data_IF_463954488351
#
_entry.id   IF_463954488351
#
_cell.length_a   1.000
_cell.length_b   1.000
_cell.length_c   1.000
_cell.angle_alpha   90.00
_cell.angle_beta   90.00
_cell.angle_gamma   90.00
#
_symmetry.space_group_name_H-M   'P 1'
#
loop_
_entity.id
_entity.type
_entity.pdbx_description
1 polymer ?
#
# COMPACT_ATOMS: atom_id res chain seq x y z
N UNK A 1 7.83 -15.12 -0.68
CA UNK A 1 7.46 -13.66 0.17
C UNK A 1 7.73 -13.07 1.27
N UNK A 2 6.60 -14.22 2.07
CA UNK A 2 6.61 -13.76 4.04
C UNK A 2 7.84 -14.30 4.72
N UNK A 3 9.10 -15.56 4.19
CA UNK A 3 10.13 -15.32 4.62
C UNK A 3 10.83 -13.89 4.54
N UNK A 4 10.73 -13.21 3.64
CA UNK A 4 11.62 -12.19 3.33
C UNK A 4 11.34 -10.84 4.31
N UNK A 5 9.77 -11.06 4.42
CA UNK A 5 8.97 -10.27 5.45
C UNK A 5 9.65 -9.95 7.03
N UNK A 6 9.70 -11.64 7.30
CA UNK A 6 10.62 -11.82 8.44
C UNK A 6 11.92 -11.43 8.56
N UNK A 7 12.83 -11.91 7.51
CA UNK A 7 14.13 -11.81 7.46
C UNK A 7 14.09 -9.86 7.34
N UNK A 8 13.18 -8.74 6.94
CA UNK A 8 13.08 -7.72 6.94
C UNK A 8 12.68 -6.77 8.39
N UNK A 9 11.94 -7.94 9.31
CA UNK A 9 11.05 -7.34 10.66
C UNK A 9 12.60 -7.92 11.60
N UNK A 10 13.03 -8.88 11.39
CA UNK A 10 14.48 -9.36 12.25
C UNK A 10 16.03 -8.10 12.23
N UNK A 11 15.77 -7.53 10.88
CA UNK A 11 17.01 -6.52 10.75
C UNK A 11 16.49 -5.29 10.59
N UNK A 12 15.58 -4.72 10.68
CA UNK A 12 15.20 -3.70 11.49
C UNK A 12 14.23 -3.77 12.49
N UNK A 13 14.58 -4.56 13.27
CA UNK A 13 14.03 -4.38 14.84
C UNK A 13 12.45 -3.97 14.64
N UNK A 14 11.72 -4.81 13.80
CA UNK A 14 9.95 -4.59 14.08
C UNK A 14 9.47 -5.65 14.63
N UNK A 15 9.12 -4.71 15.71
CA UNK A 15 8.01 -5.72 16.85
C UNK A 15 6.89 -6.22 16.19
N UNK A 16 6.13 -7.47 16.58
CA UNK A 16 5.13 -8.10 16.23
C UNK A 16 3.81 -6.92 16.59
N UNK A 17 3.84 -6.11 17.70
CA UNK A 17 2.89 -4.78 18.13
C UNK A 17 2.80 -3.97 17.50
N UNK A 18 4.31 -3.29 16.80
CA UNK A 18 4.39 -2.33 16.02
C UNK A 18 3.40 -3.04 14.73
N UNK A 19 3.78 -4.39 14.00
CA UNK A 19 3.22 -4.68 12.96
C UNK A 19 1.21 -5.08 12.86
N UNK A 20 0.86 -5.25 14.21
CA UNK A 20 -0.19 -5.50 14.70
C UNK A 20 -0.92 -3.87 14.96
N UNK A 21 -0.43 -3.18 15.20
CA UNK A 21 -1.27 -1.78 15.40
C UNK A 21 -0.78 -1.07 13.95
N UNK A 22 -0.12 -1.55 13.14
CA UNK A 22 -0.41 -0.73 11.45
C UNK A 22 -1.35 -1.26 10.40
N UNK A 23 -0.79 -3.26 10.83
CA UNK A 23 -2.34 -3.60 10.07
C UNK A 23 -3.89 -2.94 10.61
N UNK A 24 -3.90 -2.58 11.84
CA UNK A 24 -5.48 -2.70 12.57
C UNK A 24 -5.47 -1.25 11.82
N UNK A 25 -4.96 -0.28 11.99
CA UNK A 25 -4.78 1.15 11.42
C UNK A 25 -4.91 1.27 10.27
N UNK A 26 -4.53 0.52 9.30
CA UNK A 26 -4.83 0.06 7.82
C UNK A 26 -6.52 0.08 7.68
N UNK A 27 -6.86 -0.83 8.48
CA UNK A 27 -8.00 -1.46 7.92
C UNK A 27 -8.97 -0.93 8.59
N UNK A 28 -8.95 0.37 9.53
CA UNK A 28 -9.75 1.15 10.07
C UNK A 28 -9.96 2.23 9.40
N UNK A 29 -8.77 2.81 8.31
CA UNK A 29 -8.66 3.74 7.17
C UNK A 29 -9.62 3.11 5.96
N UNK A 30 -9.04 2.32 5.46
CA UNK A 30 -9.72 1.65 4.48
C UNK A 30 -11.49 1.43 4.70
N UNK A 31 -11.80 1.12 6.00
CA UNK A 31 -12.73 1.45 6.26
C UNK A 31 -13.92 2.30 6.36
N UNK A 32 -13.26 2.96 7.24
CA UNK A 32 -13.65 4.66 6.98
C UNK A 32 -13.60 5.13 5.55
N UNK A 33 -12.86 5.14 4.92
CA UNK A 33 -12.98 5.62 3.34
C UNK A 33 -14.23 5.06 2.47
N UNK A 34 -14.06 3.93 3.02
CA UNK A 34 -14.76 2.90 2.03
C UNK A 34 -16.51 3.43 2.55
N UNK A 35 -17.22 3.82 3.82
CA UNK A 35 -17.97 3.91 4.37
C UNK A 35 -18.43 5.38 4.23
N UNK A 36 -17.52 6.21 3.88
CA UNK A 36 -17.51 7.77 3.54
C UNK A 36 -18.06 7.70 2.11
N UNK A 37 -17.92 6.79 1.26
CA UNK A 37 -17.87 7.35 -0.13
C UNK A 37 -16.69 7.24 -1.12
N UNK A 38 -15.67 7.66 -0.31
CA UNK A 38 -14.38 8.39 -0.78
C UNK A 38 -14.13 7.05 -2.30
N UNK A 39 -14.46 6.06 -2.16
CA UNK A 39 -13.73 4.72 -3.14
C UNK A 39 -14.99 4.70 -4.36
N UNK A 40 -16.16 5.13 -3.86
CA UNK A 40 -17.19 5.47 -5.02
C UNK A 40 -16.75 5.77 -6.53
N UNK A 41 -16.20 6.78 -6.78
CA UNK A 41 -15.49 7.14 -8.38
C UNK A 41 -14.55 6.53 -8.63
N UNK A 42 -13.50 5.79 -7.82
CA UNK A 42 -12.67 4.76 -8.77
C UNK A 42 -13.41 3.08 -8.77
N UNK A 43 -14.24 2.49 -7.92
CA UNK A 43 -14.24 1.06 -7.62
C UNK A 43 -15.95 1.35 -9.19
N UNK A 44 -15.38 -0.01 -9.94
CA UNK A 44 -16.07 -0.25 -11.30
C UNK A 44 -16.68 -1.59 -10.83
N UNK A 45 -18.14 -1.08 -10.55
CA UNK A 45 -18.97 -2.72 -10.21
C UNK A 45 -18.13 -3.92 -11.37
N UNK A 46 -18.35 -5.14 -11.14
CA UNK A 46 -17.55 -6.02 -12.00
C UNK A 46 -18.29 -7.16 -11.52
N UNK A 47 -18.97 -8.26 -12.72
CA UNK A 47 -19.76 -9.52 -12.15
C UNK A 47 -18.57 -10.61 -12.02
N UNK A 48 -19.04 -11.37 -10.80
CA UNK A 48 -17.71 -12.28 -10.43
C UNK A 48 -18.70 -13.70 -9.48
N UNK A 49 -18.02 -14.37 -8.71
CA UNK A 49 -19.09 -15.80 -8.22
C UNK A 49 -18.49 -15.34 -6.64
N UNK A 50 -19.87 -15.68 -5.80
CA UNK A 50 -19.55 -15.86 -4.53
C UNK A 50 -18.75 -17.04 -4.52
N UNK A 51 -18.46 -17.72 -2.99
CA UNK A 51 -17.79 -18.86 -2.83
C UNK A 51 -18.74 -20.24 -2.90
N UNK A 52 -20.07 -19.90 -3.21
CA UNK A 52 -20.98 -21.02 -3.75
C UNK A 52 -20.89 -20.93 -5.38
N UNK A 53 -20.21 -20.65 -6.06
CA UNK A 53 -20.05 -20.38 -7.41
C UNK A 53 -21.15 -19.91 -7.83
N UNK A 54 -21.95 -19.34 -7.35
CA UNK A 54 -22.85 -18.16 -8.24
C UNK A 54 -22.53 -16.60 -8.18
N UNK A 55 -23.40 -16.62 -9.05
CA UNK A 55 -22.99 -15.07 -10.45
C UNK A 55 -23.22 -13.89 -9.47
N UNK A 56 -22.80 -13.25 -8.98
CA UNK A 56 -22.93 -11.94 -8.37
C UNK A 56 -22.44 -10.84 -8.66
N UNK A 57 -22.60 -9.53 -8.93
CA UNK A 57 -22.35 -8.29 -9.02
C UNK A 57 -21.19 -7.52 -7.79
N UNK A 58 -19.98 -7.34 -8.24
CA UNK A 58 -19.34 -6.93 -7.10
C UNK A 58 -19.37 -5.81 -6.89
N UNK A 59 -19.57 -4.75 -5.70
CA UNK A 59 -19.53 -3.84 -5.61
C UNK A 59 -18.24 -2.84 -4.81
N UNK A 60 -17.73 -3.58 -4.21
CA UNK A 60 -16.72 -3.70 -2.98
C UNK A 60 -15.80 -4.17 -2.99
N UNK A 61 -14.53 -3.62 -2.08
CA UNK A 61 -13.47 -4.81 -2.18
C UNK A 61 -13.45 -5.47 -0.53
N UNK A 62 -13.33 -6.58 -1.08
CA UNK A 62 -13.86 -7.63 -0.27
C UNK A 62 -12.43 -8.19 1.31
N UNK A 63 -12.05 -7.10 1.07
CA UNK A 63 -10.62 -7.30 2.03
C UNK A 63 -10.24 -6.88 2.90
N UNK A 64 -10.98 -5.71 2.73
CA UNK A 64 -11.30 -4.86 3.92
C UNK A 64 -11.90 -5.46 5.20
N UNK A 65 -11.53 -5.71 6.39
CA UNK A 65 -12.43 -5.75 7.43
C UNK A 65 -12.89 -4.76 8.49
N UNK A 66 -14.18 -4.30 8.38
CA UNK A 66 -14.83 -3.51 8.64
C UNK A 66 -14.85 -3.56 10.59
N UNK A 67 -14.86 -4.58 11.07
CA UNK A 67 -15.09 -4.56 12.61
C UNK A 67 -13.65 -5.61 13.00
N UNK A 68 -12.61 -4.82 12.08
CA UNK A 68 -11.12 -5.28 12.85
C UNK A 68 -11.21 -4.84 13.86
N UNK A 69 -10.51 -5.99 14.92
CA UNK A 69 -10.19 -5.89 16.33
C UNK A 69 -8.43 -5.78 16.47
N UNK A 70 -7.73 -4.83 17.20
CA UNK A 70 -6.69 -5.48 17.41
C UNK A 70 -6.10 -6.52 18.43
N UNK A 71 -6.82 -6.63 19.12
CA UNK A 71 -6.56 -7.97 20.06
C UNK A 71 -6.79 -9.42 19.28
N UNK A 72 -7.79 -9.65 18.72
CA UNK A 72 -8.23 -10.74 17.29
C UNK A 72 -6.99 -10.77 16.72
N UNK A 73 -6.22 -9.65 16.07
CA UNK A 73 -4.77 -9.25 14.91
C UNK A 73 -4.04 -10.24 15.84
N UNK A 74 -3.66 -9.54 17.13
CA UNK A 74 -2.66 -10.10 17.79
C UNK A 74 -2.72 -11.46 18.42
N UNK A 75 -3.96 -11.93 18.42
CA UNK A 75 -4.34 -13.35 18.53
C UNK A 75 -3.66 -14.60 17.52
N UNK A 76 -3.72 -13.69 16.05
CA UNK A 76 -3.27 -14.29 15.22
C UNK A 76 -1.59 -15.57 15.50
N UNK A 77 -1.87 -16.63 15.09
CA UNK A 77 -0.66 -17.52 14.94
C UNK A 77 0.32 -16.96 13.30
N UNK A 78 1.70 -16.57 13.37
CA UNK A 78 2.81 -16.80 12.54
C UNK A 78 2.28 -17.65 11.39
N UNK A 79 2.18 -17.34 10.32
CA UNK A 79 2.22 -17.90 9.09
C UNK A 79 3.42 -18.85 8.24
N UNK A 80 4.43 -17.72 8.23
CA UNK A 80 5.82 -18.05 7.93
C UNK A 80 7.58 -19.26 8.25
N UNK A 81 7.23 -18.49 9.66
CA UNK A 81 7.87 -19.09 10.58
C UNK A 81 6.90 -19.43 11.77
N UNK A 82 6.66 -20.50 12.46
CA UNK A 82 5.63 -20.64 13.48
C UNK A 82 5.93 -20.73 14.74
N UNK A 83 7.66 -20.72 14.54
CA UNK A 83 8.36 -20.97 16.18
C UNK A 83 8.62 -19.73 16.91
N UNK A 84 9.11 -18.54 15.85
CA UNK A 84 9.83 -17.13 16.41
C UNK A 84 9.36 -16.25 14.86
N UNK A 85 8.38 -16.29 14.49
CA UNK A 85 7.93 -15.60 13.44
C UNK A 85 6.98 -14.47 14.05
N UNK A 86 6.87 -13.42 13.49
CA UNK A 86 6.18 -12.25 13.36
C UNK A 86 4.80 -11.83 12.57
N UNK A 87 5.22 -12.72 11.15
CA UNK A 87 3.98 -12.31 10.41
C UNK A 87 3.16 -13.08 10.18
N UNK A 88 2.09 -12.52 10.42
CA UNK A 88 0.22 -13.54 10.45
C UNK A 88 -0.19 -12.96 9.05
N UNK A 89 -1.31 -13.55 9.09
CA UNK A 89 -2.57 -13.29 8.00
C UNK A 89 -3.26 -11.92 8.52
N UNK A 90 -3.08 -11.54 9.43
CA UNK A 90 -3.30 -10.06 10.08
C UNK A 90 -2.82 -8.83 9.70
N UNK A 91 -1.46 -9.42 9.58
CA UNK A 91 -0.58 -8.45 9.23
C UNK A 91 0.89 -8.18 8.18
N UNK A 92 -0.28 -9.12 7.47
CA UNK A 92 -0.06 -9.09 5.66
C UNK A 92 -0.98 -8.86 4.53
N UNK A 93 -0.68 -8.45 3.33
CA UNK A 93 -1.60 -8.07 2.36
C UNK A 93 -2.28 -9.20 1.98
N UNK A 94 -3.70 -9.15 1.67
CA UNK A 94 -4.59 -10.10 1.17
C UNK A 94 -3.82 -10.59 -0.30
N UNK A 95 -4.52 -11.93 -0.74
CA UNK A 95 -3.89 -12.39 -2.02
C UNK A 95 -4.80 -12.06 -2.84
N UNK A 96 -5.68 -11.06 -3.45
CA UNK A 96 -6.85 -10.41 -4.16
C UNK A 96 -6.50 -10.45 -5.64
N UNK A 97 -7.76 -11.02 -6.60
CA UNK A 97 -7.64 -9.98 -7.77
C UNK A 97 -8.18 -8.51 -7.82
N UNK A 98 -7.72 -8.11 -8.92
CA UNK A 98 -7.69 -6.39 -9.20
C UNK A 98 -7.56 -5.85 -10.43
N UNK A 99 -7.71 -5.04 -11.11
CA UNK A 99 -7.21 -4.17 -12.13
C UNK A 99 -7.79 -2.79 -12.57
N UNK A 100 -6.58 -2.28 -13.22
CA UNK A 100 -6.96 -0.64 -13.15
C UNK A 100 -6.06 -0.31 -14.44
N UNK A 101 -6.74 0.61 -15.14
CA UNK A 101 -6.06 1.00 -16.83
C UNK A 101 -5.66 2.71 -16.65
N UNK A 102 -4.71 3.26 -17.17
CA UNK A 102 -4.06 4.37 -17.21
C UNK A 102 -3.65 4.92 -18.20
N UNK A 103 -4.02 5.75 -19.01
CA UNK A 103 -4.16 6.31 -19.98
C UNK A 103 -2.70 7.44 -20.19
N UNK A 104 -1.65 6.93 -20.73
CA UNK A 104 -0.60 7.70 -20.79
C UNK A 104 0.06 8.19 -21.95
N UNK A 105 0.46 9.89 -22.07
CA UNK A 105 1.01 9.70 -23.75
C UNK A 105 2.07 11.17 -23.22
N UNK A 106 2.79 11.86 -24.34
CA UNK A 106 3.38 12.64 -24.19
C UNK A 106 2.33 13.96 -24.28
N UNK A 107 3.22 14.77 -23.38
CA UNK A 107 2.23 16.63 -23.10
C UNK A 107 2.18 17.06 -24.59
N UNK A 108 3.14 16.89 -25.55
CA UNK A 108 2.58 17.16 -26.64
C UNK A 108 1.47 16.73 -27.38
N UNK A 109 0.92 15.37 -27.19
CA UNK A 109 0.00 14.34 -27.66
C UNK A 109 -1.24 15.10 -27.04
N UNK A 110 -1.13 15.04 -25.63
CA UNK A 110 -2.31 15.34 -24.85
C UNK A 110 -2.57 17.16 -25.27
N UNK A 111 -1.85 18.29 -25.57
CA UNK A 111 -2.21 19.54 -26.34
C UNK A 111 -2.63 19.18 -27.84
N UNK A 112 -2.30 18.47 -28.51
CA UNK A 112 -3.21 18.15 -29.67
C UNK A 112 -4.21 17.37 -30.04
N UNK A 113 -4.39 16.66 -28.74
CA UNK A 113 -5.66 15.88 -28.52
C UNK A 113 -6.91 16.85 -27.88
N UNK A 114 -6.34 18.39 -27.60
CA UNK A 114 -6.87 19.35 -25.99
C UNK A 114 -7.69 18.62 -24.62
N UNK A 115 -6.46 17.34 -24.47
CA UNK A 115 -7.19 16.23 -23.31
C UNK A 115 -6.05 17.43 -22.01
N UNK A 116 -6.63 17.75 -20.80
CA UNK A 116 -5.93 18.10 -19.71
C UNK A 116 -5.26 17.13 -18.84
N UNK A 117 -3.72 17.43 -18.60
CA UNK A 117 -3.43 16.02 -18.03
C UNK A 117 -4.02 16.07 -16.43
N UNK A 118 -4.08 14.82 -15.93
CA UNK A 118 -4.31 14.61 -14.31
C UNK A 118 -2.98 14.95 -13.61
N UNK A 119 -2.08 14.61 -14.16
CA UNK A 119 -0.81 14.17 -13.41
C UNK A 119 0.86 14.43 -14.32
N UNK A 120 1.43 14.55 -14.36
CA UNK A 120 2.63 14.19 -14.74
C UNK A 120 3.92 13.32 -14.53
N UNK A 121 4.19 12.38 -14.88
CA UNK A 121 5.70 11.62 -14.63
C UNK A 121 6.95 12.58 -14.38
N UNK A 122 7.51 12.66 -13.44
CA UNK A 122 9.03 13.49 -13.11
C UNK A 122 9.70 12.76 -13.14
N UNK A 123 9.61 11.99 -12.65
CA UNK A 123 10.89 10.77 -12.37
C UNK A 123 10.48 9.30 -12.46
N UNK A 124 11.26 8.54 -12.48
CA UNK A 124 11.11 6.76 -12.46
C UNK A 124 12.48 6.21 -12.24
N UNK A 125 12.34 5.10 -11.04
CA UNK A 125 13.50 4.27 -10.57
C UNK A 125 13.22 3.18 -10.44
N UNK A 126 14.40 1.94 -10.69
CA UNK A 126 14.08 1.05 -10.22
C UNK A 126 15.75 0.74 -9.22
N UNK A 127 15.63 -0.28 -8.32
CA UNK A 127 16.93 -0.88 -7.71
C UNK A 127 16.98 -2.19 -7.51
N UNK A 128 17.93 -2.61 -7.74
CA UNK A 128 18.40 -4.56 -7.04
C UNK A 128 18.83 -4.05 -5.68
N UNK A 129 18.00 -5.10 -4.86
CA UNK A 129 18.43 -5.38 -3.41
C UNK A 129 19.08 -6.70 -2.84
N UNK A 130 19.31 -6.87 -2.11
CA UNK A 130 19.43 -8.29 -1.84
C UNK A 130 17.77 -9.28 -1.81
N UNK A 131 18.03 -10.43 -2.21
CA UNK A 131 16.69 -10.74 -2.31
C UNK A 131 16.18 -11.39 -0.99
N UNK A 132 16.64 -11.42 0.04
CA UNK A 132 16.42 -11.90 1.29
C UNK A 132 15.49 -10.60 2.17
N UNK A 133 15.87 -9.74 1.64
CA UNK A 133 14.92 -8.36 1.82
C UNK A 133 14.44 -7.50 0.77
N UNK A 134 13.76 -8.31 0.31
CA UNK A 134 13.41 -7.33 -1.36
C UNK A 134 12.34 -6.66 -1.05
N UNK A 135 11.40 -6.46 0.07
CA UNK A 135 10.72 -5.85 0.95
C UNK A 135 11.20 -4.06 1.34
N UNK A 136 12.24 -4.25 1.57
CA UNK A 136 13.30 -3.04 1.72
C UNK A 136 13.94 -2.04 0.61
N UNK A 137 13.24 -2.95 -1.09
CA UNK A 137 13.67 -2.12 -2.00
C UNK A 137 13.01 -0.98 -2.57
N UNK A 138 11.56 -0.60 -1.59
CA UNK A 138 11.53 1.04 -1.73
C UNK A 138 12.23 2.16 -1.84
N UNK A 139 12.77 1.62 -0.54
CA UNK A 139 13.60 2.86 -0.03
C UNK A 139 15.07 3.32 -0.77
N UNK A 140 15.82 2.67 -1.52
CA UNK A 140 17.10 2.81 -2.21
C UNK A 140 16.16 3.54 -3.63
N UNK A 141 14.95 2.90 -4.44
CA UNK A 141 14.14 3.33 -5.69
C UNK A 141 13.68 4.68 -5.70
N UNK A 142 12.57 4.71 -4.27
CA UNK A 142 12.43 6.22 -4.00
C UNK A 142 13.89 6.94 -3.53
N UNK A 143 14.59 6.79 -3.36
CA UNK A 143 15.91 8.07 -3.18
C UNK A 143 16.63 8.23 -4.00
N UNK A 144 16.52 7.27 -5.75
CA UNK A 144 16.80 7.07 -6.46
C UNK A 144 16.11 8.21 -7.72
N UNK A 145 14.44 8.10 -7.16
CA UNK A 145 13.47 8.33 -8.10
C UNK A 145 13.89 10.11 -7.85
N UNK A 146 13.86 10.49 -6.96
CA UNK A 146 14.28 11.66 -5.78
C UNK A 146 15.36 12.56 -6.67
N UNK A 147 16.46 12.15 -6.42
CA UNK A 147 17.98 11.91 -7.17
C UNK A 147 17.37 12.33 -8.73
N UNK A 148 16.48 11.81 -9.46
CA UNK A 148 16.20 11.73 -10.76
C UNK A 148 15.88 12.97 -10.92
N UNK A 149 14.30 13.23 -10.26
CA UNK A 149 13.95 14.47 -10.40
C UNK A 149 14.21 15.46 -10.14
N UNK A 150 15.37 15.89 -9.05
CA UNK A 150 15.61 16.54 -8.36
C UNK A 150 15.02 17.49 -7.96
N UNK A 151 14.13 16.60 -6.92
CA UNK A 151 13.62 16.92 -5.49
C UNK A 151 14.19 16.03 -4.70
N UNK A 152 13.89 16.71 -3.08
CA UNK A 152 14.15 16.25 -1.49
C UNK A 152 12.64 15.47 -1.59
N UNK A 153 12.79 14.77 0.39
CA UNK A 153 11.47 14.34 0.24
C UNK A 153 10.60 14.99 0.81
N UNK A 154 10.68 16.23 1.69
CA UNK A 154 10.42 17.21 1.78
C UNK A 154 9.27 18.40 0.89
N UNK A 155 9.98 17.66 -0.92
CA UNK A 155 9.20 18.40 -1.47
C UNK A 155 8.08 17.55 -2.18
N UNK A 156 7.46 15.93 -1.46
CA UNK A 156 6.53 15.41 -1.81
C UNK A 156 5.14 15.43 -0.68
N UNK A 157 4.41 15.47 -1.20
CA UNK A 157 3.18 16.17 -0.33
C UNK A 157 2.32 14.67 0.33
N UNK A 158 2.42 13.77 -1.06
CA UNK A 158 1.29 12.60 -0.65
C UNK A 158 2.50 11.57 -1.34
N UNK A 159 2.69 10.24 -0.20
CA UNK A 159 3.44 9.11 -0.68
C UNK A 159 1.72 7.63 -0.90
N UNK A 160 2.41 7.09 -1.62
CA UNK A 160 1.89 5.87 -1.82
C UNK A 160 2.57 4.62 -1.57
N UNK A 161 2.56 3.71 -0.55
CA UNK A 161 3.26 2.67 -0.31
C UNK A 161 2.45 1.72 -0.45
N UNK A 162 2.60 0.53 -1.67
CA UNK A 162 2.04 -0.76 -1.17
C UNK A 162 2.72 -1.25 0.02
N UNK A 163 1.64 -1.94 0.82
CA UNK A 163 1.56 -2.26 2.10
C UNK A 163 1.64 -3.64 2.19
N UNK A 164 2.15 -4.35 1.32
CA UNK A 164 3.06 -6.54 1.30
C UNK A 164 2.51 -6.50 2.48
N UNK A 165 3.43 -6.10 3.53
CA UNK A 165 3.91 -6.69 4.70
C UNK A 165 4.02 -5.47 6.18
N UNK A 166 2.92 -5.38 7.00
CA UNK A 166 3.62 -4.26 8.09
C UNK A 166 5.04 -4.48 8.36
N UNK A 167 5.68 -5.49 8.41
CA UNK A 167 7.23 -5.66 8.82
C UNK A 167 7.62 -4.85 7.97
N UNK A 168 7.83 -4.96 6.37
CA UNK A 168 8.20 -4.15 5.37
C UNK A 168 7.91 -2.63 5.16
N UNK A 169 6.72 -2.44 5.37
CA UNK A 169 5.95 -0.79 5.21
C UNK A 169 7.07 -0.03 6.61
N UNK A 170 6.63 -0.44 7.54
CA UNK A 170 6.76 0.25 9.15
C UNK A 170 8.98 0.39 8.18
N UNK A 171 10.05 -0.03 8.47
CA UNK A 171 11.06 0.36 8.22
C UNK A 171 11.27 1.21 7.09
N UNK A 172 10.38 0.76 6.08
CA UNK A 172 10.32 2.02 4.89
C UNK A 172 9.86 3.23 5.07
N UNK A 173 9.52 3.26 6.03
CA UNK A 173 8.70 4.84 6.19
C UNK A 173 9.49 5.49 7.42
N UNK A 174 10.03 4.40 8.14
CA UNK A 174 11.36 4.71 9.05
C UNK A 174 12.53 5.57 8.40
N UNK A 175 12.54 4.94 7.39
CA UNK A 175 14.05 5.31 6.67
C UNK A 175 13.85 6.26 5.78
N UNK A 176 12.51 6.92 4.78
CA UNK A 176 11.94 7.64 4.48
C UNK A 176 11.95 8.93 5.18
N UNK A 177 11.81 8.53 6.34
CA UNK A 177 11.55 10.05 7.82
C UNK A 177 10.11 10.58 7.36
N UNK A 178 8.95 9.01 6.91
CA UNK A 178 7.30 9.62 6.89
C UNK A 178 6.60 9.20 7.83
N UNK A 179 7.05 8.83 9.24
CA UNK A 179 6.32 7.93 9.97
C UNK A 179 5.05 9.61 10.70
N UNK A 180 5.88 10.12 10.71
CA UNK A 180 4.78 11.82 11.05
C UNK A 180 4.01 11.91 9.85
N UNK A 181 4.21 11.33 8.83
CA UNK A 181 3.27 11.46 7.86
C UNK A 181 2.05 10.42 7.31
N UNK A 182 2.16 9.61 8.46
CA UNK A 182 1.57 8.37 7.91
C UNK A 182 0.03 8.43 7.90
N UNK A 183 -0.56 9.77 8.13
CA UNK A 183 -1.68 10.09 8.07
C UNK A 183 -1.92 10.46 6.96
N UNK A 184 -0.93 11.04 5.96
CA UNK A 184 -1.07 10.77 4.35
C UNK A 184 -0.73 10.09 3.70
N UNK A 185 -0.71 8.52 3.96
CA UNK A 185 -0.31 7.70 3.14
C UNK A 185 -1.89 7.07 2.79
N UNK A 186 -3.24 6.98 3.68
CA UNK A 186 -4.03 6.68 2.87
C UNK A 186 -4.96 7.57 2.97
N UNK A 187 -4.93 8.76 2.27
CA UNK A 187 -6.16 10.21 2.29
C UNK A 187 -5.69 10.84 0.91
N UNK A 188 -5.84 9.82 -0.25
CA UNK A 188 -5.38 10.78 -1.51
C UNK A 188 -6.61 11.05 -2.20
N UNK A 189 -7.79 11.56 -1.47
CA UNK A 189 -8.87 12.18 -2.24
C UNK A 189 -8.83 13.57 -1.88
N UNK A 190 -8.40 14.09 -1.08
CA UNK A 190 -8.08 15.50 -0.55
C UNK A 190 -7.42 16.47 -1.47
N UNK A 191 -6.41 16.47 -2.05
CA UNK A 191 -5.78 17.17 -2.83
C UNK A 191 -6.29 17.19 -3.85
N UNK A 192 -7.23 16.74 -4.64
CA UNK A 192 -7.58 16.76 -5.99
C UNK A 192 -8.73 17.83 -5.99
N UNK A 193 -9.14 18.63 -5.30
CA UNK A 193 -10.90 19.42 -4.82
C UNK A 193 -10.25 20.80 -4.58
N UNK A 194 -8.63 21.24 -4.29
CA UNK A 194 -8.46 22.39 -4.50
C UNK A 194 -8.10 23.17 -5.84
#
# INVERSE_FOLDING_TARGET
MGLTAEMVAIQHRVSREDQDSFAFRSHQRASKSTTSGRFSREIVGVEGHDQEGNLQFCLEDEVIRHDAKLDEIAALKPVFNPVSGTVTAGNSSAISDGASAVLMMSQKRAKELGLKPMAKVRAMASTGVDPSIMGYGPVPAVRKALKRGGLEINDIELFELNEAFAAQSLPVLRDLKLEDSMDCLLYTSDAADE
#
